data_IF_884520997571
#
_entry.id   IF_884520997571
#
_cell.length_a   1.000
_cell.length_b   1.000
_cell.length_c   1.000
_cell.angle_alpha   90.00
_cell.angle_beta   90.00
_cell.angle_gamma   90.00
#
_symmetry.space_group_name_H-M   'P 1'
#
loop_
_entity.id
_entity.type
_entity.pdbx_description
1 polymer ?
#
# COMPACT_ATOMS: atom_id res chain seq x y z
N UNK A 1 -28.11 -7.92 0.69
CA UNK A 1 -27.03 -7.09 0.84
C UNK A 1 -26.44 -7.00 -1.08
N UNK A 2 -25.99 -6.03 -1.36
CA UNK A 2 -25.68 -6.22 -2.76
C UNK A 2 -24.33 -6.86 -3.13
N UNK A 3 -24.04 -8.12 -3.59
CA UNK A 3 -22.67 -8.35 -3.70
C UNK A 3 -22.63 -7.55 -4.51
N UNK A 4 -21.63 -6.49 -4.85
CA UNK A 4 -20.78 -5.53 -5.54
C UNK A 4 -20.02 -6.29 -6.02
N UNK A 5 -19.43 -7.09 -6.85
CA UNK A 5 -18.53 -7.78 -7.34
C UNK A 5 -17.02 -7.24 -7.23
N UNK A 6 -16.84 -7.85 -5.85
CA UNK A 6 -15.65 -6.94 -5.34
C UNK A 6 -14.52 -7.70 -6.43
N UNK A 7 -13.71 -6.87 -7.41
CA UNK A 7 -12.54 -7.02 -8.33
C UNK A 7 -11.23 -6.78 -7.26
N UNK A 8 -10.27 -7.56 -8.20
CA UNK A 8 -8.67 -6.90 -7.62
C UNK A 8 -8.12 -5.65 -7.63
N UNK A 9 -8.87 -4.87 -9.03
CA UNK A 9 -9.10 -3.67 -8.85
C UNK A 9 -9.62 -2.67 -8.10
N UNK A 10 -10.46 -2.73 -7.22
CA UNK A 10 -11.26 -2.22 -5.76
C UNK A 10 -10.48 -2.24 -4.99
N UNK A 11 -9.62 -3.74 -4.81
CA UNK A 11 -8.97 -3.69 -3.55
C UNK A 11 -8.02 -3.18 -3.79
N UNK A 12 -7.33 -2.97 -4.49
CA UNK A 12 -5.89 -2.19 -4.98
C UNK A 12 -6.01 -0.92 -5.17
N UNK A 13 -6.96 -0.54 -5.68
CA UNK A 13 -6.85 1.42 -5.58
C UNK A 13 -7.14 1.81 -4.79
N UNK A 14 -8.41 0.87 -3.67
CA UNK A 14 -8.60 1.13 -1.64
C UNK A 14 -7.46 1.17 -1.13
N UNK A 15 -6.47 0.31 -1.73
CA UNK A 15 -5.21 0.05 -1.10
C UNK A 15 -4.02 1.58 -0.97
N UNK A 16 -4.00 1.90 -2.67
CA UNK A 16 -3.26 2.76 -2.84
C UNK A 16 -3.58 3.79 -2.61
N UNK A 17 -4.94 4.64 -2.78
CA UNK A 17 -5.66 5.32 -2.15
C UNK A 17 -5.45 5.58 -0.48
N UNK A 18 -5.47 4.63 0.41
CA UNK A 18 -4.92 5.07 1.58
C UNK A 18 -4.19 5.67 2.21
N UNK A 19 -2.83 4.67 1.04
CA UNK A 19 -1.72 5.07 1.01
C UNK A 19 -1.03 5.91 1.51
N UNK A 20 -1.37 6.89 -0.13
CA UNK A 20 -1.56 8.14 -0.35
C UNK A 20 -2.39 9.23 0.29
N UNK A 21 -3.25 9.22 0.84
CA UNK A 21 -4.29 9.68 2.04
C UNK A 21 -3.27 9.92 3.37
N UNK A 22 -2.87 8.81 3.27
CA UNK A 22 -1.98 8.77 4.74
C UNK A 22 -0.60 9.63 4.74
N UNK A 23 -0.10 9.28 3.77
CA UNK A 23 1.66 9.57 3.43
C UNK A 23 1.34 11.05 3.02
N UNK A 24 -0.03 11.66 2.22
CA UNK A 24 -0.20 13.39 2.73
C UNK A 24 0.28 14.32 4.25
N UNK A 25 -0.02 13.20 5.00
CA UNK A 25 -0.07 13.70 6.49
C UNK A 25 1.40 14.43 7.09
N UNK A 26 2.46 13.00 6.28
CA UNK A 26 3.45 13.50 6.53
C UNK A 26 4.01 14.08 5.72
N UNK A 27 3.90 14.19 4.60
CA UNK A 27 4.29 15.86 3.58
C UNK A 27 3.73 16.86 4.32
N UNK A 28 2.63 17.19 5.16
CA UNK A 28 2.61 18.39 5.46
C UNK A 28 3.28 18.68 7.17
N UNK A 29 3.62 17.54 7.72
CA UNK A 29 4.26 17.39 8.68
C UNK A 29 5.66 17.24 8.79
N UNK A 30 6.41 17.13 8.06
CA UNK A 30 7.74 16.34 7.53
C UNK A 30 8.70 17.33 6.42
N UNK A 31 7.41 17.50 5.67
CA UNK A 31 8.22 18.55 4.09
C UNK A 31 8.02 16.96 3.08
N UNK A 32 7.92 15.65 3.41
CA UNK A 32 8.38 14.78 2.53
C UNK A 32 7.02 13.37 3.07
N UNK A 33 6.59 12.68 1.51
CA UNK A 33 5.91 11.37 1.87
C UNK A 33 6.57 10.31 2.01
N UNK A 34 8.10 9.99 1.87
CA UNK A 34 9.36 9.48 2.43
C UNK A 34 9.90 9.49 3.30
N UNK A 35 9.15 9.20 4.36
CA UNK A 35 9.64 10.08 5.92
C UNK A 35 11.20 8.87 6.05
N UNK A 36 11.79 7.46 5.69
CA UNK A 36 12.27 6.86 5.52
C UNK A 36 14.19 7.36 6.07
N UNK A 37 14.53 8.80 5.30
CA UNK A 37 15.60 9.30 5.45
C UNK A 37 15.73 10.19 6.65
N UNK A 38 14.39 10.58 7.34
CA UNK A 38 14.25 11.47 8.41
C UNK A 38 14.23 10.51 9.90
N UNK A 39 14.70 9.30 9.35
CA UNK A 39 14.76 8.03 10.75
C UNK A 39 16.32 7.59 10.51
N UNK A 40 16.78 7.32 9.20
CA UNK A 40 18.27 7.00 9.27
C UNK A 40 19.16 8.18 9.55
N UNK A 41 18.50 9.56 9.40
CA UNK A 41 19.17 10.88 9.96
C UNK A 41 19.25 10.60 11.67
N UNK A 42 18.23 10.09 12.37
CA UNK A 42 17.59 10.14 13.66
C UNK A 42 16.85 11.10 14.06
N UNK A 43 16.39 12.05 12.85
CA UNK A 43 15.68 13.05 12.86
C UNK A 43 13.95 12.89 13.85
N UNK A 44 13.87 11.66 12.74
CA UNK A 44 12.52 11.10 14.06
C UNK A 44 12.70 9.55 14.32
N UNK A 45 12.12 9.34 15.36
CA UNK A 45 11.81 7.73 15.73
C UNK A 45 11.44 6.73 14.82
N UNK A 46 11.61 5.33 15.20
CA UNK A 46 10.83 4.51 14.41
C UNK A 46 9.45 4.11 14.42
N UNK A 47 8.88 4.80 15.62
CA UNK A 47 8.03 4.67 15.82
C UNK A 47 7.42 6.34 16.43
N UNK A 48 6.57 6.71 15.99
CA UNK A 48 5.94 8.07 16.93
C UNK A 48 4.24 8.08 16.05
N UNK A 49 4.16 9.84 16.69
CA UNK A 49 2.74 10.04 16.47
C UNK A 49 3.03 11.61 15.50
N UNK A 50 2.20 11.48 14.41
CA UNK A 50 2.30 12.81 13.48
C UNK A 50 1.50 13.90 13.50
N UNK A 51 0.38 13.49 14.11
CA UNK A 51 -0.95 14.49 14.65
C UNK A 51 -1.84 13.54 15.71
N UNK A 52 -2.62 14.02 16.33
CA UNK A 52 -3.50 13.88 17.17
C UNK A 52 -4.38 12.34 16.45
N UNK A 53 -4.28 10.99 16.89
CA UNK A 53 -5.39 10.21 16.31
C UNK A 53 -4.06 9.67 15.25
N UNK A 54 -3.38 9.90 14.73
CA UNK A 54 -2.04 9.69 13.79
C UNK A 54 -0.65 9.08 14.35
N UNK A 55 -0.76 7.71 13.94
CA UNK A 55 1.19 6.85 14.36
C UNK A 55 1.05 6.41 13.17
N UNK A 56 2.52 5.93 13.49
CA UNK A 56 3.69 5.54 12.36
C UNK A 56 4.12 4.96 12.93
N UNK A 57 4.60 3.76 12.01
CA UNK A 57 5.97 2.78 12.50
C UNK A 57 6.54 2.31 11.24
N UNK A 58 7.78 2.60 11.28
CA UNK A 58 8.89 2.19 10.62
C UNK A 58 9.24 0.81 10.63
N UNK A 59 9.62 0.27 9.51
CA UNK A 59 10.10 -1.38 9.31
C UNK A 59 10.72 -1.05 7.92
N UNK A 60 11.69 -2.48 7.51
CA UNK A 60 12.44 -2.85 6.78
C UNK A 60 12.59 -1.27 5.83
N UNK A 61 12.13 -1.64 4.93
CA UNK A 61 11.99 -0.24 3.61
C UNK A 61 10.56 0.59 3.33
N UNK A 62 9.65 0.47 4.76
CA UNK A 62 8.42 0.78 4.55
C UNK A 62 7.57 1.15 5.56
N UNK A 63 6.87 1.56 6.01
CA UNK A 63 5.79 2.32 6.73
C UNK A 63 4.68 1.59 7.29
N UNK A 64 4.60 1.63 8.20
CA UNK A 64 2.91 1.24 8.85
C UNK A 64 2.09 2.68 9.64
N UNK A 65 0.97 2.91 9.06
CA UNK A 65 0.39 4.41 9.80
C UNK A 65 -1.19 4.23 9.83
N UNK A 66 -1.05 4.03 11.28
CA UNK A 66 -2.27 3.86 12.14
C UNK A 66 -3.20 5.07 11.91
N UNK A 67 -4.34 5.30 11.66
CA UNK A 67 -5.05 6.63 11.54
C UNK A 67 -6.66 5.88 12.49
N UNK A 68 -7.32 6.47 12.90
CA UNK A 68 -8.90 6.31 13.67
C UNK A 68 -9.61 5.73 12.54
N UNK A 69 -9.57 5.90 10.85
CA UNK A 69 -10.18 5.36 10.30
C UNK A 69 -9.77 3.96 9.69
N UNK A 70 -8.64 3.65 10.41
CA UNK A 70 -8.01 1.82 10.27
C UNK A 70 -6.30 2.20 10.01
N UNK A 71 -5.91 1.15 9.36
CA UNK A 71 -4.20 1.24 8.83
C UNK A 71 -4.37 0.48 7.46
N UNK A 72 -2.26 1.34 7.23
CA UNK A 72 -2.01 0.81 6.57
C UNK A 72 -0.68 0.38 6.27
N UNK A 73 -0.36 -0.68 5.74
CA UNK A 73 1.29 -0.96 6.03
C UNK A 73 2.02 -1.16 4.16
N UNK A 74 2.81 -0.45 4.39
CA UNK A 74 3.35 -0.47 2.57
C UNK A 74 4.84 -0.50 2.86
N UNK A 75 5.39 -0.85 1.60
CA UNK A 75 6.88 -0.20 1.40
C UNK A 75 7.08 0.76 0.28
N UNK A 76 8.17 1.74 0.81
CA UNK A 76 8.78 2.33 -0.25
C UNK A 76 9.53 1.90 -1.22
N UNK A 77 8.94 1.95 -3.07
CA UNK A 77 10.10 1.87 -4.10
C UNK A 77 11.37 2.65 -3.78
N UNK A 78 12.17 2.60 -4.95
CA UNK A 78 13.96 2.87 -5.09
C UNK A 78 13.54 4.20 -4.71
N UNK A 79 12.69 4.97 -5.65
CA UNK A 79 12.97 6.41 -5.42
C UNK A 79 11.72 7.00 -4.75
N UNK A 80 11.42 6.21 -3.43
CA UNK A 80 10.47 6.47 -2.60
C UNK A 80 8.76 6.34 -3.40
N UNK A 81 8.71 5.66 -4.20
CA UNK A 81 7.36 5.42 -5.10
C UNK A 81 6.33 4.61 -3.56
N UNK A 82 5.13 5.15 -3.31
CA UNK A 82 4.01 4.79 -2.53
C UNK A 82 2.89 3.56 -2.76
N UNK A 83 3.04 3.72 -4.23
CA UNK A 83 1.90 2.71 -4.91
C UNK A 83 2.42 1.40 -5.60
N UNK A 84 3.41 0.94 -4.74
CA UNK A 84 3.92 -0.65 -4.71
C UNK A 84 2.96 -1.38 -3.84
N UNK A 85 2.50 -2.30 -4.37
CA UNK A 85 2.23 -3.57 -3.66
C UNK A 85 2.40 -4.82 -3.81
N UNK A 86 1.99 -6.21 -2.92
CA UNK A 86 1.91 -7.20 -3.04
C UNK A 86 1.10 -7.73 -2.51
N UNK A 87 1.27 -9.28 -2.55
CA UNK A 87 0.02 -10.53 -2.12
C UNK A 87 -0.26 -10.17 -0.23
N UNK A 88 1.12 -9.97 0.27
CA UNK A 88 0.59 -9.86 1.55
C UNK A 88 0.60 -8.69 2.02
N UNK A 89 0.25 -7.46 1.46
CA UNK A 89 0.16 -6.32 1.76
C UNK A 89 -1.88 -5.85 1.40
N UNK A 90 -2.17 -6.76 0.50
CA UNK A 90 -3.29 -6.53 -0.22
C UNK A 90 -4.11 -7.78 1.27
N UNK A 91 -3.53 -8.73 1.03
CA UNK A 91 -4.09 -9.56 2.30
C UNK A 91 -4.86 -8.86 3.47
N UNK A 92 -3.30 -8.59 3.90
CA UNK A 92 -3.71 -7.92 5.78
C UNK A 92 -4.77 -6.27 5.48
N UNK A 93 -4.25 -5.65 3.97
CA UNK A 93 -5.55 -4.63 4.40
C UNK A 93 -7.06 -4.94 4.18
N UNK A 94 -6.92 -6.09 3.47
CA UNK A 94 -8.71 -6.77 3.08
C UNK A 94 -8.88 -7.31 4.58
N UNK A 95 -8.26 -8.10 5.31
CA UNK A 95 -8.81 -8.78 6.66
C UNK A 95 -8.87 -7.77 7.63
N UNK A 96 -8.40 -6.33 7.78
CA UNK A 96 -8.46 -5.18 8.30
C UNK A 96 -10.10 -5.04 8.00
N UNK A 97 -10.61 -4.88 7.02
CA UNK A 97 -12.08 -4.85 6.70
C UNK A 97 -13.22 -6.19 5.31
N UNK A 98 -12.87 -6.75 6.48
CA UNK A 98 -13.78 -7.69 5.85
C UNK A 98 -15.09 -7.84 5.67
N UNK A 99 -14.96 -6.15 5.75
CA UNK A 99 -16.99 -5.96 5.29
C UNK A 99 -17.16 -5.48 4.37
N UNK A 100 -16.25 -4.73 3.54
CA UNK A 100 -15.91 -4.60 1.70
C UNK A 100 -14.91 -5.05 1.44
N UNK A 101 -14.07 -6.06 1.86
CA UNK A 101 -12.83 -6.46 1.46
C UNK A 101 -13.63 -8.45 1.61
N UNK A 102 -14.43 -8.81 1.64
CA UNK A 102 -14.68 -10.16 2.35
C UNK A 102 -13.75 -11.70 1.00
N UNK A 103 -14.21 -11.03 0.00
CA UNK A 103 -13.69 -11.86 -1.00
C UNK A 103 -11.75 -11.97 -0.73
N UNK A 104 -11.00 -10.86 -0.26
CA UNK A 104 -10.08 -10.70 -0.47
C UNK A 104 -9.10 -11.10 0.69
N UNK A 105 -10.06 -11.20 2.10
CA UNK A 105 -9.84 -11.97 3.16
C UNK A 105 -9.18 -13.61 2.97
N UNK A 106 -9.71 -14.26 2.29
CA UNK A 106 -8.29 -15.53 1.27
C UNK A 106 -7.03 -14.91 0.67
N UNK A 107 -5.77 -15.58 1.11
CA UNK A 107 -5.01 -15.20 0.38
C UNK A 107 -4.51 -15.70 -0.92
N UNK A 108 -4.95 -17.05 -1.03
CA UNK A 108 -4.79 -17.20 -2.25
C UNK A 108 -6.00 -17.07 -3.41
N UNK A 109 -6.80 -16.80 -3.19
CA UNK A 109 -7.54 -15.89 -3.61
C UNK A 109 -6.74 -14.33 -4.65
N UNK A 110 -5.96 -13.88 -3.72
CA UNK A 110 -4.82 -12.30 -4.46
C UNK A 110 -4.27 -13.40 -5.03
N UNK A 111 -3.36 -13.91 -4.47
CA UNK A 111 -2.46 -14.66 -5.30
C UNK A 111 -2.64 -15.48 -6.77
N UNK A 112 -3.70 -15.68 -7.00
CA UNK A 112 -4.40 -16.26 -8.04
C UNK A 112 -4.55 -15.03 -8.88
N UNK A 113 -5.37 -14.07 -8.36
CA UNK A 113 -6.01 -12.94 -9.39
C UNK A 113 -4.91 -12.46 -9.63
N UNK A 114 -3.47 -11.74 -8.83
CA UNK A 114 -2.34 -11.14 -9.16
C UNK A 114 -1.69 -11.77 -9.52
N UNK A 115 -1.51 -13.27 -10.12
CA UNK A 115 -0.99 -13.65 -11.14
C UNK A 115 -1.63 -13.80 -12.86
N UNK A 116 -2.79 -13.72 -12.38
CA UNK A 116 -3.46 -13.63 -13.93
C UNK A 116 -3.43 -11.98 -14.35
N UNK A 117 -3.19 -11.18 -13.33
CA UNK A 117 -2.76 -9.82 -13.52
C UNK A 117 -1.46 -9.03 -14.64
N UNK A 118 -0.77 -10.29 -13.66
CA UNK A 118 0.82 -10.23 -14.67
C UNK A 118 0.79 -11.15 -15.88
N UNK A 119 -0.16 -11.70 -16.17
CA UNK A 119 -0.39 -12.20 -17.35
C UNK A 119 -1.22 -11.54 -18.33
N UNK A 120 -1.54 -10.64 -17.88
CA UNK A 120 -3.00 -9.49 -18.61
C UNK A 120 -1.69 -8.57 -18.80
N UNK A 121 -0.72 -8.27 -18.70
CA UNK A 121 0.03 -7.03 -18.06
C UNK A 121 -0.70 -5.95 -18.07
N UNK A 122 -1.96 -6.20 -16.96
CA UNK A 122 -2.29 -5.13 -15.55
C UNK A 122 -1.41 -4.80 -14.83
N UNK A 123 -0.63 -4.95 -14.31
CA UNK A 123 0.62 -4.79 -13.14
C UNK A 123 1.90 -5.00 -13.51
N UNK A 124 2.89 -4.53 -13.44
CA UNK A 124 4.16 -4.60 -13.67
C UNK A 124 5.01 -4.65 -12.24
N UNK A 125 6.09 -5.54 -12.20
CA UNK A 125 6.92 -5.52 -11.08
C UNK A 125 7.38 -4.36 -11.01
N UNK A 126 7.72 -3.31 -9.92
CA UNK A 126 7.98 -1.75 -9.94
C UNK A 126 9.23 -1.49 -10.17
N UNK A 127 10.39 -2.61 -9.55
CA UNK A 127 11.73 -2.65 -9.79
C UNK A 127 12.40 -4.13 -10.35
N UNK A 128 13.49 -4.53 -11.02
CA UNK A 128 14.24 -5.53 -10.73
C UNK A 128 14.77 -6.26 -9.65
N UNK A 129 14.86 -5.24 -8.56
CA UNK A 129 14.83 -5.44 -7.32
C UNK A 129 14.09 -5.58 -6.15
N UNK A 130 12.55 -5.20 -6.21
CA UNK A 130 11.54 -5.12 -5.87
C UNK A 130 11.12 -6.36 -5.81
N UNK A 131 9.92 -6.57 -4.57
CA UNK A 131 8.76 -7.99 -4.95
C UNK A 131 7.09 -7.31 -5.12
N UNK A 132 7.47 -5.97 -4.76
CA UNK A 132 6.20 -4.70 -5.07
C UNK A 132 5.82 -5.00 -6.64
N UNK A 133 4.82 -4.93 -6.90
CA UNK A 133 4.21 -4.72 -8.04
C UNK A 133 3.63 -2.98 -8.28
N UNK A 134 3.14 -2.74 -9.30
CA UNK A 134 2.46 -1.41 -10.01
C UNK A 134 1.31 -1.90 -10.54
N UNK A 135 -0.13 -1.06 -11.08
CA UNK A 135 -0.21 -1.06 -12.05
C UNK A 135 0.12 -0.71 -13.01
N UNK A 136 0.03 -1.36 -14.33
CA UNK A 136 0.54 -0.69 -15.29
C UNK A 136 -0.40 0.73 -16.01
N UNK A 137 0.56 1.47 -16.68
CA UNK A 137 0.31 2.23 -17.22
C UNK A 137 -0.42 2.43 -18.83
N UNK A 138 -1.60 2.80 -18.93
CA UNK A 138 -2.33 2.60 -20.09
C UNK A 138 -1.19 3.05 -21.62
N UNK A 139 -0.21 3.29 -21.14
CA UNK A 139 0.76 3.39 -22.65
C UNK A 139 1.97 2.33 -22.85
N UNK A 140 2.16 1.79 -21.70
CA UNK A 140 2.59 0.37 -21.52
C UNK A 140 2.02 -1.05 -22.09
N UNK A 141 0.79 -0.58 -23.53
CA UNK A 141 0.81 -2.11 -23.46
C UNK A 141 0.85 -2.30 -24.98
N UNK A 142 1.09 -1.35 -26.08
CA UNK A 142 1.82 -1.39 -27.25
C UNK A 142 2.87 -2.09 -27.16
#
# INVERSE_FOLDING_TARGET
MSDQNETLDILINDFISMVESSTLIFERKFGTRDIRRLWRTKVIKRCGRVTRGVKYELHGIGCRINLSTGSVDFDYGPNGEINGFDTWRLYNFARERPSKHRKYCDEETIKKELKEYIELKKIKKMSGISNLYVLADSKDTD
#
